data_IF_962076057931
#
_entry.id   IF_962076057931
#
_cell.length_a   1.000
_cell.length_b   1.000
_cell.length_c   1.000
_cell.angle_alpha   90.00
_cell.angle_beta   90.00
_cell.angle_gamma   90.00
#
_symmetry.space_group_name_H-M   'P 1'
#
loop_
_entity.id
_entity.type
_entity.pdbx_description
1 polymer ?
#
# COMPACT_ATOMS: atom_id res chain seq x y z
N UNK A 1 -11.54 12.32 1.46
CA UNK A 1 -10.77 11.66 0.34
C UNK A 1 -10.75 9.99 1.56
N UNK A 2 -9.77 8.66 1.19
CA UNK A 2 -9.45 7.32 1.42
C UNK A 2 -8.55 7.87 2.63
N UNK A 3 -7.59 8.83 2.52
CA UNK A 3 -6.20 9.12 3.51
C UNK A 3 -7.10 9.98 4.76
N UNK A 4 -7.91 10.70 4.53
CA UNK A 4 -8.73 11.63 5.72
C UNK A 4 -9.59 10.46 6.53
N UNK A 5 -10.12 9.79 5.77
CA UNK A 5 -11.50 9.15 6.15
C UNK A 5 -10.79 7.54 6.92
N UNK A 6 -9.39 6.84 6.82
CA UNK A 6 -8.01 5.96 7.19
C UNK A 6 -7.82 6.81 8.54
N UNK A 7 -7.03 7.76 8.65
CA UNK A 7 -6.48 8.75 9.63
C UNK A 7 -7.35 8.68 10.75
N UNK A 8 -8.76 9.13 10.35
CA UNK A 8 -10.06 9.62 11.75
C UNK A 8 -10.24 7.83 12.38
N UNK A 9 -10.17 6.82 11.52
CA UNK A 9 -10.83 5.65 11.75
C UNK A 9 -9.59 5.48 12.91
N UNK A 10 -8.33 5.21 12.37
CA UNK A 10 -7.02 4.89 12.96
C UNK A 10 -6.60 6.02 14.33
N UNK A 11 -7.25 6.99 14.60
CA UNK A 11 -7.39 7.99 15.58
C UNK A 11 -6.17 8.65 15.61
N UNK A 12 -5.93 8.78 14.36
CA UNK A 12 -4.58 9.72 13.83
C UNK A 12 -5.05 11.32 13.53
N UNK A 13 -4.24 12.40 13.66
CA UNK A 13 -4.68 13.82 13.14
C UNK A 13 -5.39 14.09 11.93
N UNK A 14 -6.01 14.26 11.94
CA UNK A 14 -6.46 14.36 9.98
C UNK A 14 -5.35 15.86 9.77
N UNK A 15 -5.03 16.69 10.58
CA UNK A 15 -3.73 17.96 10.35
C UNK A 15 -2.50 17.32 10.08
N UNK A 16 -2.06 15.96 10.46
CA UNK A 16 -1.23 15.31 10.03
C UNK A 16 -0.60 15.10 8.40
N UNK A 17 0.60 15.39 8.45
CA UNK A 17 1.25 15.61 6.85
C UNK A 17 1.81 14.46 6.83
N UNK A 18 0.54 14.10 5.13
CA UNK A 18 1.27 12.97 4.15
C UNK A 18 1.01 13.30 2.58
N UNK A 19 2.34 12.99 2.36
CA UNK A 19 2.58 12.92 0.75
C UNK A 19 2.40 11.15 -0.22
N UNK A 20 1.74 11.94 -0.80
CA UNK A 20 1.39 10.63 -2.08
C UNK A 20 1.87 10.75 -3.17
N UNK A 21 3.14 10.26 -3.78
CA UNK A 21 3.46 10.49 -5.51
C UNK A 21 3.05 9.25 -6.36
N UNK A 22 2.71 9.42 -7.24
CA UNK A 22 2.76 9.23 -8.40
C UNK A 22 3.84 8.87 -8.89
N UNK A 23 4.53 7.56 -9.39
CA UNK A 23 5.86 7.64 -10.56
C UNK A 23 5.98 5.87 -11.58
N UNK A 24 6.58 6.45 -12.30
CA UNK A 24 6.37 5.97 -13.64
C UNK A 24 7.41 4.61 -12.73
N UNK A 25 7.59 3.74 -13.92
CA UNK A 25 8.45 2.08 -13.06
C UNK A 25 10.01 2.63 -12.84
N UNK A 26 10.57 3.18 -13.70
CA UNK A 26 11.93 3.08 -13.42
C UNK A 26 12.46 3.86 -12.05
N UNK A 27 11.93 5.04 -11.69
CA UNK A 27 11.98 5.71 -10.16
C UNK A 27 11.42 5.23 -9.37
N UNK A 28 10.34 4.13 -9.51
CA UNK A 28 10.87 3.72 -8.33
C UNK A 28 11.54 2.23 -8.17
N UNK A 29 11.68 1.66 -9.28
CA UNK A 29 12.61 0.79 -9.63
C UNK A 29 13.99 1.01 -8.65
N UNK A 30 14.35 2.03 -8.98
CA UNK A 30 15.46 2.94 -8.50
C UNK A 30 15.89 3.09 -7.09
N UNK A 31 14.53 3.62 -6.45
CA UNK A 31 14.14 4.05 -5.17
C UNK A 31 13.83 2.15 -4.48
N UNK A 32 13.44 1.24 -5.30
CA UNK A 32 13.41 -0.01 -4.25
C UNK A 32 14.96 -0.97 -4.44
N UNK A 33 15.94 -0.36 -5.43
CA UNK A 33 17.05 -0.66 -5.47
C UNK A 33 17.73 0.10 -4.47
N UNK A 34 17.74 0.97 -4.06
CA UNK A 34 18.15 1.89 -3.10
C UNK A 34 18.31 1.42 -1.74
N UNK A 35 16.55 1.17 -1.68
CA UNK A 35 16.54 1.31 0.06
C UNK A 35 16.03 -0.31 0.33
N UNK A 36 15.90 -0.76 -0.49
CA UNK A 36 15.69 -2.47 -0.41
C UNK A 36 16.71 -3.46 -0.66
N UNK A 37 17.47 -2.64 -1.41
CA UNK A 37 18.33 -3.46 -2.29
C UNK A 37 18.06 -4.71 -3.27
N UNK A 38 16.56 -4.23 -3.47
CA UNK A 38 15.49 -5.26 -4.93
C UNK A 38 15.29 -4.77 -6.11
N UNK A 39 15.86 -5.90 -7.24
CA UNK A 39 15.69 -5.18 -8.64
C UNK A 39 14.35 -5.35 -8.84
N UNK A 40 13.77 -4.04 -10.37
CA UNK A 40 13.12 -3.85 -10.42
C UNK A 40 11.74 -3.19 -9.71
N UNK A 41 10.94 -2.74 -10.79
CA UNK A 41 9.91 -1.83 -10.10
C UNK A 41 8.80 -2.75 -9.05
N UNK A 42 8.39 -1.90 -7.71
CA UNK A 42 7.35 -2.46 -6.67
C UNK A 42 6.38 -1.09 -6.81
N UNK A 43 5.04 -1.66 -6.96
CA UNK A 43 4.04 -1.47 -6.62
C UNK A 43 3.42 0.02 -5.62
N UNK A 44 4.23 -0.11 -4.59
CA UNK A 44 4.01 0.93 -3.47
C UNK A 44 5.41 0.68 -2.76
N UNK A 45 5.71 1.94 -1.96
CA UNK A 45 6.76 2.26 -0.84
C UNK A 45 6.58 3.49 -0.42
N UNK A 46 6.88 3.17 1.33
CA UNK A 46 6.46 3.76 2.34
C UNK A 46 7.47 4.34 3.12
N UNK A 47 7.87 5.56 3.44
CA UNK A 47 8.95 6.34 4.47
C UNK A 47 8.28 7.15 5.32
N UNK A 48 8.28 6.35 6.46
CA UNK A 48 7.78 6.81 7.48
C UNK A 48 8.67 8.05 7.79
N UNK A 49 8.32 9.56 8.62
CA UNK A 49 9.24 10.39 9.17
C UNK A 49 9.19 10.45 10.66
N UNK A 50 7.86 10.91 10.96
CA UNK A 50 8.05 10.82 12.40
C UNK A 50 7.03 9.74 13.13
N UNK A 51 7.30 9.01 14.11
CA UNK A 51 6.94 7.66 14.81
C UNK A 51 5.33 7.85 14.92
N UNK A 52 4.75 8.19 14.28
CA UNK A 52 3.05 8.38 14.54
C UNK A 52 2.64 6.91 14.67
N UNK A 53 1.68 6.81 15.80
CA UNK A 53 1.00 5.43 15.80
C UNK A 53 -0.44 5.61 16.03
N UNK A 54 -1.17 4.74 16.02
CA UNK A 54 -2.97 4.70 16.50
C UNK A 54 -3.14 5.17 17.83
N UNK A 55 -3.61 5.97 17.60
CA UNK A 55 -3.89 7.20 18.99
C UNK A 55 -4.63 5.50 19.81
N UNK A 56 -4.60 5.88 21.14
CA UNK A 56 -4.97 5.23 22.23
C UNK A 56 -6.83 6.37 22.41
N UNK A 57 -7.27 7.07 22.23
CA UNK A 57 -8.15 7.71 22.28
C UNK A 57 -7.89 9.06 23.20
N UNK A 58 -6.76 9.18 23.95
CA UNK A 58 -6.29 10.33 24.56
C UNK A 58 -5.86 11.33 24.35
N UNK A 59 -4.72 11.10 23.42
CA UNK A 59 -3.48 11.90 22.56
C UNK A 59 -3.69 11.91 21.27
N UNK A 60 -4.11 12.84 20.51
CA UNK A 60 -4.02 13.25 18.88
C UNK A 60 -2.54 13.46 18.61
N UNK A 61 -1.86 12.18 17.95
CA UNK A 61 -0.86 13.02 17.45
C UNK A 61 -0.34 13.60 16.24
N UNK A 62 0.12 15.28 16.23
CA UNK A 62 0.31 15.60 14.66
C UNK A 62 1.51 15.71 14.57
N UNK A 63 1.69 15.42 13.62
CA UNK A 63 3.02 15.61 12.50
C UNK A 63 3.20 15.18 10.81
N UNK A 64 4.14 15.03 10.67
CA UNK A 64 4.65 14.34 9.56
C UNK A 64 4.51 12.84 9.58
N UNK A 65 3.35 12.21 8.39
CA UNK A 65 3.37 11.16 8.95
C UNK A 65 3.95 9.92 7.85
N UNK A 66 4.50 10.54 6.74
CA UNK A 66 5.64 10.69 5.77
C UNK A 66 5.17 10.55 4.18
N UNK A 67 5.67 9.59 3.57
CA UNK A 67 5.70 9.34 2.12
C UNK A 67 5.56 8.59 1.52
N UNK A 68 4.26 8.20 0.54
CA UNK A 68 3.76 6.92 0.06
C UNK A 68 4.44 7.53 -1.53
N UNK A 69 4.94 6.34 -2.49
CA UNK A 69 5.16 6.14 -3.56
C UNK A 69 4.57 5.24 -4.18
N UNK A 70 3.69 5.22 -5.58
CA UNK A 70 3.16 4.65 -5.68
C UNK A 70 3.39 4.43 -7.37
N UNK A 71 3.21 2.99 -7.69
CA UNK A 71 3.71 3.06 -9.24
C UNK A 71 2.17 2.69 -9.60
N UNK A 72 1.27 3.72 -10.72
CA UNK A 72 0.26 3.23 -11.33
C UNK A 72 0.29 2.24 -12.32
N UNK A 73 1.29 1.86 -13.10
CA UNK A 73 1.41 1.29 -13.93
C UNK A 73 1.70 -0.70 -13.37
N UNK A 74 2.24 -0.33 -12.26
CA UNK A 74 2.52 -1.76 -11.25
C UNK A 74 1.00 -1.87 -10.97
N UNK A 75 0.09 -0.98 -10.48
CA UNK A 75 -0.90 -1.45 -9.99
C UNK A 75 -2.07 -1.91 -10.86
N UNK A 76 -2.07 -1.15 -11.95
CA UNK A 76 -2.87 -1.60 -13.58
C UNK A 76 -2.71 -3.07 -13.57
N UNK A 77 -1.31 -3.64 -13.18
CA UNK A 77 -1.03 -4.92 -13.91
C UNK A 77 -1.77 -5.85 -12.86
N UNK A 78 -1.31 -5.44 -11.52
CA UNK A 78 -2.19 -6.03 -10.24
C UNK A 78 -3.58 -6.49 -10.55
N UNK A 79 -4.36 -5.19 -10.70
CA UNK A 79 -5.39 -5.18 -10.66
C UNK A 79 -6.49 -6.22 -11.64
N UNK A 80 -5.56 -5.67 -12.98
CA UNK A 80 -5.58 -6.84 -14.15
C UNK A 80 -6.09 -8.36 -13.50
N UNK A 81 -4.83 -9.07 -13.10
CA UNK A 81 -4.77 -10.54 -12.53
C UNK A 81 -5.21 -10.25 -11.60
N UNK A 82 -5.68 -9.74 -10.50
CA UNK A 82 -6.64 -9.71 -9.78
C UNK A 82 -8.30 -9.41 -9.66
N UNK A 83 -8.78 -9.29 -11.02
CA UNK A 83 -10.08 -9.49 -11.56
C UNK A 83 -11.03 -7.60 -10.82
N UNK A 84 -10.31 -6.83 -10.57
CA UNK A 84 -10.36 -5.50 -10.22
C UNK A 84 -10.16 -4.38 -11.48
N UNK A 85 -10.81 -3.57 -10.48
CA UNK A 85 -10.04 -1.96 -11.00
C UNK A 85 -8.80 -1.26 -11.31
N UNK A 86 -7.80 -0.86 -11.81
CA UNK A 86 -6.92 0.12 -11.24
C UNK A 86 -7.01 1.01 -9.92
N UNK A 87 -8.24 1.89 -9.82
CA UNK A 87 -8.42 2.24 -9.04
C UNK A 87 -8.41 1.70 -7.82
N UNK A 88 -9.08 0.66 -7.37
CA UNK A 88 -9.41 -0.22 -6.37
C UNK A 88 -8.04 -0.55 -5.79
N UNK A 89 -7.25 -0.93 -6.83
CA UNK A 89 -6.02 -1.31 -6.46
C UNK A 89 -5.15 -0.14 -5.84
N UNK A 90 -5.19 0.74 -6.41
CA UNK A 90 -4.62 2.05 -6.04
C UNK A 90 -5.04 2.43 -4.45
N UNK A 91 -6.74 2.05 -4.42
CA UNK A 91 -6.69 2.99 -2.73
C UNK A 91 -6.17 1.70 -1.81
N UNK A 92 -6.61 0.33 -2.84
CA UNK A 92 -5.68 -0.42 -1.28
C UNK A 92 -4.10 -0.72 -1.26
N UNK A 93 -3.57 0.00 -2.20
CA UNK A 93 -1.85 0.40 -2.24
C UNK A 93 -2.04 1.29 -1.08
N UNK A 94 -2.57 2.31 -1.56
CA UNK A 94 -2.53 4.16 -0.30
C UNK A 94 -2.75 3.14 1.34
N UNK A 95 -3.81 2.53 1.33
CA UNK A 95 -4.14 2.24 3.10
C UNK A 95 -2.92 1.05 3.18
N UNK A 96 -2.36 0.40 2.27
CA UNK A 96 -1.34 -0.28 3.12
C UNK A 96 -0.27 0.35 3.42
N UNK A 97 0.34 1.53 2.42
CA UNK A 97 1.02 2.21 2.89
C UNK A 97 0.71 3.09 3.97
N UNK A 98 -0.23 3.63 4.32
CA UNK A 98 -0.53 4.18 5.55
C UNK A 98 -0.72 3.55 6.54
N UNK A 99 -1.05 2.29 6.95
CA UNK A 99 -0.70 1.25 7.72
C UNK A 99 1.08 1.11 7.94
N UNK A 100 1.27 0.89 6.99
CA UNK A 100 3.11 0.77 7.30
C UNK A 100 3.94 2.30 7.58
N UNK A 101 3.04 3.09 7.63
CA UNK A 101 3.61 4.57 8.63
C UNK A 101 3.45 4.67 9.39
N UNK A 102 2.13 3.97 9.76
CA UNK A 102 1.66 3.64 11.48
C UNK A 102 1.99 2.53 11.96
N UNK A 103 3.02 2.03 11.71
CA UNK A 103 3.90 0.63 12.21
C UNK A 103 4.01 -0.43 11.88
N UNK A 104 2.55 -0.64 10.84
CA UNK A 104 1.82 -2.07 11.33
C UNK A 104 3.06 -2.63 10.06
N UNK A 105 3.06 -3.94 10.64
CA UNK A 105 3.55 -5.11 8.99
C UNK A 105 3.32 -6.45 8.68
N UNK A 106 3.61 -7.04 8.06
CA UNK A 106 3.14 -8.44 7.58
C UNK A 106 4.49 -9.36 7.46
N UNK A 107 5.78 -9.51 8.25
CA UNK A 107 6.32 -10.21 8.01
C UNK A 107 6.05 -11.80 8.96
N UNK A 108 5.68 -11.97 9.95
CA UNK A 108 4.83 -12.85 10.32
C UNK A 108 3.32 -13.12 9.84
N UNK A 109 3.23 -13.98 10.45
CA UNK A 109 1.66 -14.77 9.82
C UNK A 109 0.59 -13.67 10.98
N UNK A 110 1.29 -13.29 12.02
CA UNK A 110 0.34 -12.68 13.18
C UNK A 110 0.28 -11.27 12.91
N UNK A 111 0.93 -10.76 12.36
CA UNK A 111 1.16 -9.29 11.87
C UNK A 111 0.84 -9.22 10.37
N UNK A 112 0.58 -9.97 9.42
CA UNK A 112 -0.65 -10.19 8.14
C UNK A 112 -1.33 -10.28 8.43
N UNK A 113 -2.29 -11.61 9.54
CA UNK A 113 -3.38 -10.70 9.98
C UNK A 113 -3.95 -10.26 10.31
N UNK A 114 -3.45 -9.15 11.14
CA UNK A 114 -4.03 -7.97 11.71
C UNK A 114 -4.06 -6.85 11.35
N UNK A 115 -2.75 -6.93 9.99
CA UNK A 115 -2.52 -5.53 9.09
C UNK A 115 -3.43 -5.77 7.92
N UNK A 116 -3.81 -6.74 7.18
CA UNK A 116 -4.64 -7.32 6.19
C UNK A 116 -6.31 -7.09 6.60
N UNK A 117 -6.35 -7.72 7.96
CA UNK A 117 -7.48 -7.35 8.50
C UNK A 117 -8.02 -6.16 8.30
N UNK A 118 -7.05 -5.29 8.77
CA UNK A 118 -7.73 -3.70 9.34
C UNK A 118 -7.73 -3.20 7.78
N UNK A 119 -6.87 -3.45 7.10
CA UNK A 119 -6.44 -3.06 5.67
C UNK A 119 -7.79 -3.41 5.06
N UNK A 120 -8.62 -4.36 4.73
CA UNK A 120 -10.00 -4.74 4.46
C UNK A 120 -11.00 -4.17 4.96
N UNK A 121 -10.85 -3.72 6.63
CA UNK A 121 -11.92 -2.94 6.92
C UNK A 121 -12.08 -1.24 6.67
N UNK A 122 -10.67 -0.98 6.68
CA UNK A 122 -10.67 0.58 6.30
C UNK A 122 -11.41 0.85 4.82
N UNK A 123 -10.76 -0.47 4.31
CA UNK A 123 -11.14 0.17 2.47
C UNK A 123 -12.86 -0.17 2.31
N UNK A 124 -13.53 -1.40 3.27
CA UNK A 124 -15.11 -1.39 3.28
C UNK A 124 -15.80 -0.04 3.50
N UNK A 125 -15.35 0.40 4.87
CA UNK A 125 -15.69 1.50 5.40
C UNK A 125 -15.83 2.71 4.50
N UNK A 126 -14.67 2.87 3.86
CA UNK A 126 -14.45 4.10 3.00
C UNK A 126 -15.12 3.92 1.67
N UNK A 127 -16.14 2.17 0.83
CA UNK A 127 -16.89 2.37 0.00
C UNK A 127 -18.40 2.47 0.27
N UNK A 128 -18.41 2.02 1.72
CA UNK A 128 -19.62 2.59 2.53
C UNK A 128 -19.96 3.79 2.97
N UNK A 129 -19.13 4.75 2.82
CA UNK A 129 -19.02 5.99 3.05
C UNK A 129 -19.54 6.70 1.78
N UNK A 130 -18.93 6.06 0.86
CA UNK A 130 -18.75 6.76 -0.44
C UNK A 130 -20.62 6.57 -1.34
N UNK A 131 -21.21 5.15 -0.59
CA UNK A 131 -22.42 4.49 -1.52
C UNK A 131 -22.25 3.84 -2.49
N UNK A 132 -20.64 3.35 -2.72
CA UNK A 132 -20.43 2.41 -4.13
C UNK A 132 -20.25 1.20 -3.45
N UNK A 133 -21.45 0.71 -3.57
CA UNK A 133 -21.96 -1.00 -3.62
C UNK A 133 -21.47 -1.59 -4.39
N UNK A 134 -21.18 -1.77 -5.52
CA UNK A 134 -21.11 -2.74 -6.84
C UNK A 134 -19.45 -2.50 -6.19
N UNK A 135 -18.43 -1.73 -5.47
CA UNK A 135 -16.98 -2.02 -5.40
C UNK A 135 -17.13 -3.08 -4.29
N UNK A 136 -17.32 -3.05 -3.46
CA UNK A 136 -17.79 -4.03 -2.27
C UNK A 136 -17.60 -5.30 -2.89
N UNK A 137 -17.84 -5.81 -3.56
CA UNK A 137 -18.47 -7.35 -4.00
C UNK A 137 -16.83 -7.65 -4.93
N UNK A 138 -15.76 -6.64 -5.43
CA UNK A 138 -14.27 -7.09 -5.74
C UNK A 138 -13.51 -6.58 -4.84
N UNK A 139 -13.50 -6.76 -3.79
CA UNK A 139 -12.48 -6.53 -3.17
C UNK A 139 -10.98 -7.28 -3.02
N UNK A 140 -9.98 -6.55 -3.27
CA UNK A 140 -8.49 -7.11 -3.24
C UNK A 140 -8.75 -8.16 -2.58
N UNK A 141 -8.17 -9.48 -1.89
CA UNK A 141 -8.08 -10.42 -1.58
C UNK A 141 -6.20 -10.25 -0.27
N UNK A 142 -5.42 -9.13 -1.46
CA UNK A 142 -3.96 -9.47 -1.49
C UNK A 142 -3.48 -8.49 -2.71
N UNK A 143 -2.15 -8.12 -2.67
CA UNK A 143 -1.63 -7.78 -3.69
C UNK A 143 -0.37 -8.90 -4.44
N UNK A 144 -1.21 -9.67 -5.24
CA UNK A 144 0.10 -10.50 -6.62
C UNK A 144 1.52 -9.52 -6.20
N UNK A 145 2.50 -10.14 -6.72
CA UNK A 145 3.77 -10.20 -6.40
C UNK A 145 4.27 -9.20 -7.71
N UNK A 146 4.25 -8.19 -7.47
CA UNK A 146 4.49 -6.74 -8.22
C UNK A 146 6.04 -7.08 -9.51
N UNK A 147 6.68 -8.09 -8.51
CA UNK A 147 7.93 -8.29 -9.48
C UNK A 147 7.85 -9.32 -10.53
N UNK A 148 6.83 -10.63 -10.22
CA UNK A 148 6.56 -11.98 -11.03
C UNK A 148 5.53 -11.10 -11.88
N UNK A 149 4.58 -10.00 -12.42
CA UNK A 149 3.90 -9.69 -13.25
C UNK A 149 4.85 -8.51 -13.86
N UNK A 150 6.00 -8.16 -13.51
CA UNK A 150 6.66 -7.07 -14.26
C UNK A 150 8.06 -8.06 -14.74
N UNK A 151 8.75 -9.11 -14.65
CA UNK A 151 9.11 -9.99 -15.15
C UNK A 151 8.19 -10.60 -16.46
N UNK A 152 6.82 -11.36 -15.90
CA UNK A 152 6.15 -12.21 -17.03
C UNK A 152 6.09 -11.04 -17.84
N UNK A 153 5.55 -9.91 -17.94
CA UNK A 153 5.70 -8.42 -18.76
C UNK A 153 6.67 -8.40 -19.67
N UNK A 154 7.81 -8.39 -19.08
CA UNK A 154 9.15 -7.96 -19.98
C UNK A 154 10.41 -9.02 -20.52
N UNK A 155 9.66 -10.47 -20.37
CA UNK A 155 9.95 -11.72 -20.42
C UNK A 155 11.95 -11.88 -19.35
N UNK A 156 11.98 -11.17 -18.57
CA UNK A 156 12.90 -11.27 -17.49
C UNK A 156 12.39 -12.92 -16.24
N UNK A 157 12.89 -13.83 -17.29
CA UNK A 157 13.03 -14.75 -16.41
C UNK A 157 14.48 -15.02 -15.67
N UNK A 158 14.00 -14.87 -13.86
CA UNK A 158 15.13 -14.80 -12.94
C UNK A 158 15.39 -16.29 -13.04
N UNK A 159 17.13 -16.47 -13.26
CA UNK A 159 17.64 -17.45 -13.23
C UNK A 159 17.87 -17.20 -11.11
N UNK A 160 17.04 -18.29 -10.44
CA UNK A 160 16.96 -18.51 -9.21
C UNK A 160 18.49 -19.12 -8.72
N UNK A 161 19.06 -19.79 -9.72
CA UNK A 161 20.32 -20.83 -9.57
C UNK A 161 21.85 -20.13 -8.91
N UNK A 162 21.63 -18.74 -8.41
CA UNK A 162 23.15 -18.04 -8.19
C UNK A 162 23.21 -17.75 -6.69
N UNK A 163 22.46 -18.45 -5.88
CA UNK A 163 22.94 -18.57 -4.77
C UNK A 163 23.35 -19.70 -3.79
N UNK A 164 24.02 -20.39 -4.06
CA UNK A 164 24.49 -21.28 -3.18
C UNK A 164 26.14 -20.68 -2.46
#
# INVERSE_FOLDING_TARGET
DVCSSDLDQMRVSTQSDLTIMFVDPDPIAELHMRWMSLEGPTDVMSFPMDELRPGDGKTVMEGVLGDIVICPWVAAQQAAAAGHSTMQEMLLLTIHGILHLLGYDHVTPEQERQMFGLQRQLLLTFFALRGDANMQATLPSGTPDALALYDAAHGKGRDLDSRK
#
